data_IF_093616841236
#
_entry.id   IF_093616841236
#
_cell.length_a   1.000
_cell.length_b   1.000
_cell.length_c   1.000
_cell.angle_alpha   90.00
_cell.angle_beta   90.00
_cell.angle_gamma   90.00
#
_symmetry.space_group_name_H-M   'P 1'
#
loop_
_entity.id
_entity.type
_entity.pdbx_description
1 polymer ?
#
# COMPACT_ATOMS: atom_id res chain seq x y z
N UNK A 1 8.98 -2.47 -31.30
CA UNK A 1 9.60 -2.61 -29.44
C UNK A 1 9.29 -1.77 -28.36
N UNK A 2 9.22 -0.56 -28.45
CA UNK A 2 9.35 0.26 -27.55
C UNK A 2 7.61 0.74 -27.31
N UNK A 3 6.42 0.44 -27.93
CA UNK A 3 5.33 0.49 -27.90
C UNK A 3 4.42 -0.10 -26.76
N UNK A 4 4.90 -1.71 -26.40
CA UNK A 4 3.95 -2.62 -26.10
C UNK A 4 4.65 -2.51 -24.31
N UNK A 5 6.04 -2.19 -24.07
CA UNK A 5 6.48 -1.78 -22.77
C UNK A 5 5.96 -0.54 -22.40
N UNK A 6 5.46 0.88 -22.66
CA UNK A 6 4.82 2.22 -22.67
C UNK A 6 3.11 1.49 -22.01
N UNK A 7 2.31 0.42 -23.35
CA UNK A 7 1.18 0.62 -22.33
C UNK A 7 1.04 -0.92 -21.07
N UNK A 8 1.94 -1.43 -21.11
CA UNK A 8 2.10 -2.58 -19.92
C UNK A 8 2.38 -1.37 -18.41
N UNK A 9 3.08 -0.65 -18.64
CA UNK A 9 4.13 0.28 -18.22
C UNK A 9 2.44 1.52 -17.14
N UNK A 10 2.22 1.53 -18.14
CA UNK A 10 0.66 2.52 -17.81
C UNK A 10 -0.13 1.72 -17.01
N UNK A 11 -0.69 0.64 -18.05
CA UNK A 11 -1.37 -0.45 -17.04
C UNK A 11 -1.21 -0.63 -15.50
N UNK A 12 0.45 -1.21 -15.53
CA UNK A 12 0.46 -0.99 -14.03
C UNK A 12 0.30 -0.35 -13.03
N UNK A 13 0.49 1.54 -13.38
CA UNK A 13 0.42 2.56 -13.35
C UNK A 13 -1.11 3.09 -12.89
N UNK A 14 -1.62 2.90 -13.33
CA UNK A 14 -3.45 2.91 -13.68
C UNK A 14 -3.48 2.06 -12.51
N UNK A 15 -3.10 0.96 -12.26
CA UNK A 15 -3.32 -0.36 -11.31
C UNK A 15 -2.98 0.32 -9.94
N UNK A 16 -1.59 0.73 -9.68
CA UNK A 16 -1.36 1.11 -8.87
C UNK A 16 -2.13 1.90 -8.04
N UNK A 17 -2.27 3.05 -9.06
CA UNK A 17 -3.08 4.41 -8.91
C UNK A 17 -4.69 3.78 -8.18
N UNK A 18 -5.41 2.70 -8.26
CA UNK A 18 -6.74 2.42 -8.54
C UNK A 18 -6.44 1.52 -6.57
N UNK A 19 -5.13 0.82 -7.02
CA UNK A 19 -5.22 0.63 -5.25
C UNK A 19 -5.19 1.48 -4.60
N UNK A 20 -3.90 2.24 -4.74
CA UNK A 20 -3.58 3.54 -3.97
C UNK A 20 -5.07 4.21 -3.18
N UNK A 21 -5.82 4.13 -4.38
CA UNK A 21 -7.00 5.17 -3.80
C UNK A 21 -7.84 4.23 -2.83
N UNK A 22 -8.16 3.12 -3.40
CA UNK A 22 -8.96 1.83 -2.26
C UNK A 22 -8.09 2.47 -1.32
N UNK A 23 -6.99 1.79 -0.90
CA UNK A 23 -6.33 1.79 0.41
C UNK A 23 -6.68 3.22 1.01
N UNK A 24 -6.70 4.47 0.11
CA UNK A 24 -6.83 5.72 1.04
C UNK A 24 -8.46 5.42 1.69
N UNK A 25 -9.40 5.11 0.88
CA UNK A 25 -10.87 5.25 1.32
C UNK A 25 -10.82 3.88 2.64
N UNK A 26 -10.12 3.31 2.95
CA UNK A 26 -9.54 1.80 3.41
C UNK A 26 -9.46 2.98 5.27
N UNK A 27 -8.42 3.51 4.86
CA UNK A 27 -7.97 4.30 5.82
C UNK A 27 -8.38 5.00 6.31
N UNK A 28 -9.19 5.64 5.84
CA UNK A 28 -9.87 7.37 6.59
C UNK A 28 -11.47 6.23 6.69
N UNK A 29 -12.04 5.34 6.08
CA UNK A 29 -13.09 4.67 6.82
C UNK A 29 -12.49 3.90 8.25
N UNK A 30 -11.37 4.17 8.07
CA UNK A 30 -10.87 3.29 9.43
C UNK A 30 -10.85 4.20 10.78
N UNK A 31 -10.27 5.43 10.02
CA UNK A 31 -9.88 6.63 10.77
C UNK A 31 -11.19 6.99 11.44
N UNK A 32 -12.32 7.35 10.55
CA UNK A 32 -13.73 8.09 11.11
C UNK A 32 -14.57 7.11 12.27
N UNK A 33 -14.04 5.62 11.85
CA UNK A 33 -15.09 4.89 12.89
C UNK A 33 -13.49 4.77 14.36
N UNK A 34 -12.62 4.77 14.38
CA UNK A 34 -11.79 5.37 15.31
C UNK A 34 -11.88 6.45 16.08
N UNK A 35 -12.27 7.83 15.09
CA UNK A 35 -12.30 8.79 16.21
C UNK A 35 -13.41 9.45 16.43
N UNK A 36 -14.78 8.57 15.74
CA UNK A 36 -15.79 9.35 16.12
C UNK A 36 -16.77 7.89 16.82
N UNK A 37 -16.32 6.83 16.81
CA UNK A 37 -17.38 5.82 17.23
C UNK A 37 -16.60 4.83 18.45
N UNK A 38 -15.20 5.49 18.82
CA UNK A 38 -14.62 4.99 19.73
C UNK A 38 -13.94 3.67 19.40
N UNK A 39 -14.52 2.71 18.48
CA UNK A 39 -13.75 1.38 17.90
C UNK A 39 -12.16 1.27 18.00
N UNK A 40 -11.73 0.33 18.84
CA UNK A 40 -10.33 0.05 18.81
C UNK A 40 -9.71 -0.70 17.86
N UNK A 41 -9.34 0.38 16.90
CA UNK A 41 -8.67 -0.48 15.31
C UNK A 41 -9.67 -1.09 14.57
N UNK A 42 -10.24 -0.63 13.87
CA UNK A 42 -11.15 -0.80 12.56
C UNK A 42 -10.25 -0.95 11.75
N UNK A 43 -8.96 -1.28 11.56
CA UNK A 43 -8.23 -1.81 10.69
C UNK A 43 -9.23 -3.19 9.61
N UNK A 44 -8.82 -3.23 8.43
CA UNK A 44 -8.64 -4.59 7.15
C UNK A 44 -7.94 -5.25 8.11
N UNK A 45 -7.22 -5.47 8.82
CA UNK A 45 -6.20 -6.15 9.71
C UNK A 45 -6.39 -6.61 11.06
N UNK A 46 -7.50 -8.00 10.49
CA UNK A 46 -8.31 -8.67 11.71
C UNK A 46 -6.88 -8.93 12.51
N UNK A 47 -7.28 -8.82 14.26
CA UNK A 47 -6.41 -9.42 15.21
C UNK A 47 -6.11 -10.55 14.87
N UNK A 48 -5.28 -10.75 15.68
CA UNK A 48 -4.96 -12.25 16.33
C UNK A 48 -5.55 -12.70 17.28
N UNK A 49 -6.05 -14.25 17.45
CA UNK A 49 -6.82 -14.70 18.87
C UNK A 49 -6.42 -14.00 19.76
N UNK A 50 -7.34 -13.33 21.19
CA UNK A 50 -7.30 -12.18 21.93
C UNK A 50 -6.91 -10.64 21.74
N UNK A 51 -6.97 -10.94 20.32
CA UNK A 51 -6.96 -9.03 19.70
C UNK A 51 -5.43 -8.54 19.97
N UNK A 52 -5.24 -7.35 19.52
CA UNK A 52 -3.92 -5.99 19.09
C UNK A 52 -3.73 -6.08 21.15
N UNK A 53 -2.30 -5.83 21.27
CA UNK A 53 -1.63 -5.93 22.68
C UNK A 53 -1.64 -4.39 22.77
N UNK A 54 -1.70 -3.05 23.68
CA UNK A 54 -2.11 -2.06 23.67
C UNK A 54 -0.46 -1.13 22.84
N UNK A 55 0.36 -2.39 23.54
CA UNK A 55 1.55 -1.93 22.96
C UNK A 55 2.05 -2.00 21.44
N UNK A 56 1.12 -3.09 20.72
CA UNK A 56 1.12 -2.72 19.11
C UNK A 56 0.36 -1.34 18.92
N UNK A 57 -0.16 -0.59 19.30
CA UNK A 57 -1.52 -0.13 18.74
C UNK A 57 -0.44 1.35 17.98
N UNK A 58 0.58 1.86 18.78
CA UNK A 58 1.15 2.68 18.68
C UNK A 58 2.39 2.23 16.86
N UNK A 59 2.58 1.20 16.67
CA UNK A 59 3.15 0.65 15.55
C UNK A 59 2.38 0.87 14.34
N UNK A 60 1.17 -0.18 14.75
CA UNK A 60 0.23 0.04 13.75
C UNK A 60 -0.48 1.34 12.94
N UNK A 61 -0.76 2.36 14.01
CA UNK A 61 -0.62 3.88 13.36
C UNK A 61 0.23 4.67 13.17
N UNK A 62 1.26 4.32 13.27
CA UNK A 62 2.19 5.10 12.63
C UNK A 62 2.80 3.92 11.27
N UNK A 63 2.62 3.27 11.26
CA UNK A 63 2.61 2.42 9.96
C UNK A 63 1.53 3.27 9.15
N UNK A 64 0.27 2.91 9.05
CA UNK A 64 -1.13 3.74 8.26
C UNK A 64 -0.60 5.24 8.31
N UNK A 65 0.28 5.84 9.31
CA UNK A 65 0.23 7.16 8.92
C UNK A 65 1.41 7.19 7.76
N UNK A 66 2.25 6.39 8.04
CA UNK A 66 3.51 6.10 6.54
C UNK A 66 2.52 5.85 5.15
N UNK A 67 1.84 5.02 5.37
CA UNK A 67 0.98 4.34 4.07
C UNK A 67 0.20 5.67 3.74
N UNK A 68 -0.52 6.69 4.62
CA UNK A 68 -1.13 7.65 3.85
C UNK A 68 0.10 8.62 3.19
N UNK A 69 1.16 8.79 3.59
CA UNK A 69 2.34 9.37 2.97
C UNK A 69 2.15 8.82 1.56
N UNK A 70 2.54 7.33 1.81
CA UNK A 70 3.06 6.47 0.39
C UNK A 70 2.09 6.88 -0.86
N UNK A 71 0.55 6.98 -0.26
CA UNK A 71 -0.78 6.72 -0.94
C UNK A 71 -0.52 7.70 -1.69
N UNK A 72 -0.46 8.83 -1.32
CA UNK A 72 -0.73 10.13 -1.92
C UNK A 72 0.20 10.46 -3.06
N UNK A 73 1.47 10.65 -2.13
CA UNK A 73 2.49 10.32 -3.36
C UNK A 73 1.95 9.12 -4.59
N UNK A 74 1.83 8.20 -4.61
CA UNK A 74 1.53 6.92 -5.27
C UNK A 74 -0.15 7.35 -6.16
N UNK A 75 -0.77 8.08 -5.81
CA UNK A 75 -2.13 8.73 -6.19
C UNK A 75 -1.48 9.98 -7.31
N UNK A 76 -0.82 10.95 -6.74
CA UNK A 76 -0.50 11.99 -7.22
C UNK A 76 0.39 11.10 -8.54
N UNK A 77 1.41 10.42 -8.44
CA UNK A 77 2.48 10.30 -9.65
C UNK A 77 1.19 9.63 -10.62
N UNK A 78 0.49 8.79 -10.56
CA UNK A 78 -0.21 7.29 -11.45
C UNK A 78 -1.10 8.70 -11.72
N UNK A 79 -1.46 10.00 -11.01
CA UNK A 79 -2.38 11.27 -11.38
C UNK A 79 -1.70 11.63 -12.19
N UNK A 80 -0.45 12.10 -12.57
CA UNK A 80 0.37 13.10 -13.10
C UNK A 80 0.82 12.08 -14.49
N UNK A 81 1.14 10.91 -14.16
CA UNK A 81 1.67 10.55 -15.56
C UNK A 81 0.49 10.00 -16.59
N UNK A 82 -0.91 9.38 -16.30
CA UNK A 82 -1.76 9.54 -16.90
C UNK A 82 -2.64 10.43 -17.51
N UNK A 83 -3.15 11.12 -16.77
CA UNK A 83 -3.98 12.21 -17.12
C UNK A 83 -3.20 13.75 -17.47
N UNK A 84 -2.00 13.98 -17.28
CA UNK A 84 -1.18 15.39 -17.06
C UNK A 84 -0.02 14.37 -17.82
N UNK A 85 0.17 13.37 -18.73
CA UNK A 85 1.18 13.17 -19.51
C UNK A 85 2.80 13.17 -19.12
N UNK A 86 3.24 13.63 -17.56
CA UNK A 86 4.22 13.77 -17.08
C UNK A 86 4.84 12.74 -16.37
N UNK A 87 6.05 12.20 -16.78
CA UNK A 87 6.13 10.89 -16.63
C UNK A 87 7.56 11.48 -15.28
N UNK A 88 7.11 11.52 -13.61
CA UNK A 88 8.39 12.00 -12.67
C UNK A 88 8.47 10.54 -12.17
N UNK A 89 9.48 9.45 -13.05
CA UNK A 89 9.58 8.32 -12.06
C UNK A 89 10.29 8.29 -10.89
N UNK A 90 11.20 9.47 -10.41
CA UNK A 90 11.24 9.11 -8.94
C UNK A 90 10.48 9.60 -7.94
N UNK A 91 9.18 10.32 -8.57
CA UNK A 91 8.22 10.33 -7.58
C UNK A 91 7.35 8.63 -7.29
N UNK A 92 7.22 7.94 -8.31
CA UNK A 92 6.75 6.45 -8.08
C UNK A 92 7.52 5.50 -7.38
N UNK A 93 8.74 5.47 -7.39
CA UNK A 93 10.24 5.19 -6.82
C UNK A 93 9.46 5.24 -5.44
N UNK A 94 9.49 6.65 -4.94
CA UNK A 94 9.37 6.89 -3.78
C UNK A 94 8.53 6.24 -2.74
N UNK A 95 7.19 6.85 -3.64
CA UNK A 95 6.11 6.13 -3.63
C UNK A 95 6.42 4.47 -3.08
N UNK A 96 6.41 4.01 -4.10
CA UNK A 96 6.67 2.28 -3.74
C UNK A 96 7.65 2.14 -3.06
N UNK A 97 8.46 2.42 -2.66
CA UNK A 97 9.78 2.07 -1.48
C UNK A 97 9.17 2.39 -0.03
N UNK A 98 8.26 3.16 0.05
CA UNK A 98 7.43 3.50 1.35
C UNK A 98 6.60 2.41 0.93
N UNK A 99 5.96 1.88 0.07
CA UNK A 99 5.14 0.47 0.51
C UNK A 99 5.25 -0.30 0.56
N UNK A 100 6.16 -0.79 -0.14
CA UNK A 100 7.02 -1.93 -0.02
C UNK A 100 8.11 -2.59 1.14
N UNK A 101 8.32 -1.22 1.97
CA UNK A 101 8.85 -1.44 3.02
C UNK A 101 7.86 -1.26 4.20
N UNK A 102 6.93 -0.56 4.49
CA UNK A 102 5.99 -0.53 4.98
C UNK A 102 5.36 -2.37 4.91
N UNK A 103 4.92 -2.52 3.65
CA UNK A 103 4.58 -4.01 3.79
C UNK A 103 5.12 -5.38 4.23
N UNK A 104 6.70 -5.17 4.35
CA UNK A 104 7.52 -6.02 4.85
C UNK A 104 7.37 -5.27 6.16
N UNK A 105 7.55 -4.56 6.86
CA UNK A 105 7.77 -4.13 7.77
C UNK A 105 6.36 -4.29 9.10
N UNK A 106 5.06 -4.34 8.43
CA UNK A 106 4.10 -5.05 8.28
C UNK A 106 3.95 -6.24 8.92
N UNK A 107 4.55 -7.22 7.56
CA UNK A 107 4.21 -8.43 7.67
C UNK A 107 5.24 -9.44 9.09
N UNK A 108 6.30 -8.52 8.88
CA UNK A 108 7.46 -8.93 9.99
C UNK A 108 6.67 -8.61 11.48
N UNK A 109 6.04 -7.13 11.53
CA UNK A 109 5.68 -7.64 13.41
C UNK A 109 3.97 -8.07 13.51
N UNK A 110 3.47 -8.69 11.98
CA UNK A 110 1.82 -9.10 12.55
C UNK A 110 2.09 -11.21 12.31
N UNK A 111 2.90 -11.30 11.51
CA UNK A 111 2.85 -12.77 11.64
C UNK A 111 3.53 -13.37 12.50
N UNK A 112 4.13 -13.27 13.73
CA UNK A 112 4.56 -13.62 15.13
C UNK A 112 3.27 -13.87 15.89
N UNK A 113 2.62 -13.12 15.57
CA UNK A 113 1.20 -12.37 16.71
C UNK A 113 -0.07 -14.12 16.25
N UNK A 114 0.29 -14.82 15.10
CA UNK A 114 -0.95 -15.30 15.25
C UNK A 114 -1.79 -15.18 13.96
N UNK A 115 -2.06 -13.76 13.64
CA UNK A 115 -3.13 -13.17 12.79
C UNK A 115 -3.41 -13.53 11.29
N UNK A 116 -2.04 -13.90 10.78
CA UNK A 116 -2.27 -14.26 9.29
C UNK A 116 -2.94 -16.28 9.57
N UNK A 117 -2.64 -16.66 10.71
CA UNK A 117 -3.11 -18.31 10.58
C UNK A 117 -4.64 -17.59 11.29
N UNK A 118 -4.73 -17.12 11.96
CA UNK A 118 -6.41 -16.91 12.32
C UNK A 118 -6.90 -16.11 11.23
N UNK A 119 -6.80 -15.51 10.30
CA UNK A 119 -7.26 -15.00 9.21
C UNK A 119 -6.83 -15.25 7.64
N UNK A 120 -5.97 -16.04 6.93
CA UNK A 120 -5.56 -16.28 6.06
C UNK A 120 -5.64 -15.55 4.83
N UNK A 121 -7.22 -15.54 4.39
CA UNK A 121 -7.88 -15.04 2.94
C UNK A 121 -7.58 -13.48 3.52
N UNK A 122 -7.80 -12.71 4.32
CA UNK A 122 -7.81 -11.10 5.25
C UNK A 122 -6.48 -10.70 4.47
N UNK A 123 -5.26 -11.49 5.09
CA UNK A 123 -3.57 -11.57 4.94
C UNK A 123 -3.40 -11.80 3.28
N UNK A 124 -3.66 -12.91 3.11
CA UNK A 124 -3.09 -13.54 1.64
C UNK A 124 -3.81 -12.89 0.17
N UNK A 125 -5.07 -12.05 0.69
CA UNK A 125 -5.44 -11.25 -0.30
C UNK A 125 -5.28 -10.42 -0.70
N UNK A 126 -4.38 -9.32 0.28
CA UNK A 126 -3.80 -8.18 0.10
C UNK A 126 -2.50 -8.55 -0.23
N UNK A 127 -1.43 -9.42 -0.07
CA UNK A 127 -0.52 -9.92 -0.88
C UNK A 127 -0.47 -9.94 -2.33
N UNK A 128 -1.84 -10.75 -2.67
CA UNK A 128 -2.04 -11.08 -4.12
C UNK A 128 -2.37 -9.75 -4.47
N UNK A 129 -3.50 -8.73 -3.91
CA UNK A 129 -3.62 -7.56 -4.60
C UNK A 129 -2.51 -6.58 -4.79
N UNK A 130 -1.20 -6.60 -3.94
CA UNK A 130 -0.22 -5.88 -4.34
C UNK A 130 1.33 -6.52 -4.81
N UNK A 131 0.79 -7.74 -5.17
CA UNK A 131 2.02 -8.81 -5.86
C UNK A 131 2.32 -8.07 -7.32
N UNK A 132 1.72 -7.24 -7.85
CA UNK A 132 1.81 -6.44 -9.40
C UNK A 132 2.74 -5.36 -9.20
N UNK A 133 2.85 -4.98 -7.92
CA UNK A 133 3.80 -3.18 -7.06
C UNK A 133 5.03 -3.43 -7.13
N UNK A 134 6.12 -4.96 -6.98
CA UNK A 134 7.48 -4.66 -6.76
C UNK A 134 8.15 -4.54 -8.28
N UNK A 135 6.79 -5.37 -9.56
CA UNK A 135 7.46 -5.26 -10.63
C UNK A 135 7.36 -4.04 -11.26
N UNK A 136 6.42 -3.05 -11.04
CA UNK A 136 6.29 -1.99 -11.50
C UNK A 136 7.77 -0.84 -10.47
N UNK A 137 7.72 -1.43 -9.95
CA UNK A 137 9.27 -0.80 -8.55
C UNK A 137 10.44 -1.30 -9.87
N UNK A 138 10.73 -2.51 -10.21
CA UNK A 138 11.05 -2.80 -10.98
C UNK A 138 11.91 -2.27 -12.25
N UNK A 139 10.43 -1.64 -13.04
CA UNK A 139 10.27 -0.97 -14.47
C UNK A 139 10.64 0.45 -14.34
N UNK A 140 10.35 1.55 -12.69
CA UNK A 140 10.43 1.95 -12.92
C UNK A 140 11.82 2.55 -12.62
N UNK A 141 12.74 1.84 -11.94
CA UNK A 141 14.40 2.12 -11.87
C UNK A 141 14.92 1.80 -13.04
N UNK A 142 14.70 0.68 -13.67
CA UNK A 142 15.32 0.51 -15.00
C UNK A 142 15.39 1.96 -15.77
N UNK A 143 13.89 2.61 -15.65
CA UNK A 143 13.65 3.46 -16.97
C UNK A 143 14.45 4.74 -16.41
N UNK A 144 14.64 4.23 -15.18
CA UNK A 144 15.17 5.98 -14.42
C UNK A 144 16.78 6.09 -14.41
N UNK A 145 17.54 4.88 -14.64
CA UNK A 145 18.62 4.37 -14.65
C UNK A 145 19.30 4.90 -16.16
N UNK A 146 18.37 4.96 -17.07
CA UNK A 146 18.45 5.32 -19.05
C UNK A 146 18.61 6.96 -19.05
#
# INVERSE_FOLDING_TARGET
MQDKNSKQQKFLIAYYGLLQSLHLLVLIRAGYMMLLQGEPAPFPILPPPGGWQEQTMPFMLGLAGMDVIGIILGIYYSFKTLFKQEHIPGLGILSLTIFISGAVVFAAGTYPSGAWAAHPLSYWSMVILFAPVPYLYVKLLQSNAK
#
